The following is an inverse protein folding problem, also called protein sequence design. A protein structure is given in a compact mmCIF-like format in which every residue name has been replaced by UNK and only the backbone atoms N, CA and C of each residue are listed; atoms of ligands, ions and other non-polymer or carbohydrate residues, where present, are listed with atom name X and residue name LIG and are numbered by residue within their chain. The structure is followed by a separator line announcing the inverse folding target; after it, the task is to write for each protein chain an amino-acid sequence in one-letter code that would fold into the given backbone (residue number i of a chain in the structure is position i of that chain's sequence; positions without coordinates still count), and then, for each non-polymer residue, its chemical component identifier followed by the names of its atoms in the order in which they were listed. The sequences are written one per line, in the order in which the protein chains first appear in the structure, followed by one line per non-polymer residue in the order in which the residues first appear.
data_IF_730371076076
#
_entry.id   IF_730371076076
#
_cell.length_a   1.000
_cell.length_b   1.000
_cell.length_c   1.000
_cell.angle_alpha   90.00
_cell.angle_beta   90.00
_cell.angle_gamma   90.00
#
_symmetry.space_group_name_H-M   'P 1'
#
loop_
_entity.id
_entity.type
_entity.pdbx_description
1 polymer ?
#
# COMPACT_ATOMS: atom_id res chain seq x y z
N UNK A 1 28.25 2.92 13.42
CA UNK A 1 27.13 3.49 13.40
C UNK A 1 27.58 4.42 11.56
N UNK A 2 26.10 4.36 11.00
CA UNK A 2 26.32 4.86 9.64
C UNK A 2 26.02 6.39 9.96
N UNK A 3 27.12 7.18 9.25
CA UNK A 3 27.39 8.55 9.44
C UNK A 3 26.42 9.04 7.45
N UNK A 4 24.99 9.67 8.00
CA UNK A 4 24.20 9.93 6.66
C UNK A 4 24.94 11.41 6.56
N UNK A 5 25.34 11.29 5.52
CA UNK A 5 25.43 13.12 4.80
C UNK A 5 24.83 13.30 3.60
N UNK A 6 24.34 15.22 3.93
CA UNK A 6 23.58 15.60 3.13
C UNK A 6 24.31 15.52 1.42
N UNK A 7 22.69 15.22 0.24
CA UNK A 7 22.98 15.35 -0.92
C UNK A 7 24.12 16.56 -1.30
N UNK A 8 24.77 16.62 -2.26
CA UNK A 8 25.54 18.02 -2.59
C UNK A 8 24.95 18.07 -3.91
N UNK A 9 24.20 17.39 -5.13
CA UNK A 9 23.80 17.15 -6.41
C UNK A 9 22.55 16.95 -6.59
N UNK A 10 22.31 17.33 -7.53
CA UNK A 10 20.81 17.02 -7.65
C UNK A 10 20.59 16.33 -8.20
N UNK A 11 21.22 14.56 -8.66
CA UNK A 11 21.18 13.32 -9.56
C UNK A 11 21.44 12.74 -8.72
N UNK A 12 20.36 11.77 -8.51
CA UNK A 12 20.89 10.64 -7.94
C UNK A 12 21.94 9.21 -8.38
N UNK A 13 23.00 9.05 -8.13
CA UNK A 13 23.54 7.88 -8.79
C UNK A 13 24.00 6.68 -8.00
N UNK A 14 23.19 5.21 -7.92
CA UNK A 14 23.09 4.05 -7.19
C UNK A 14 22.74 4.36 -5.66
N UNK A 15 21.34 4.78 -5.80
CA UNK A 15 20.53 5.15 -4.96
C UNK A 15 20.51 3.97 -3.77
N UNK A 16 21.50 4.62 -2.35
CA UNK A 16 21.38 3.46 -1.22
C UNK A 16 19.59 2.86 -0.33
N UNK A 17 18.96 3.66 -0.69
CA UNK A 17 17.38 4.22 -0.57
C UNK A 17 16.80 3.41 -1.46
N UNK A 18 15.20 2.68 -0.69
CA UNK A 18 13.51 2.16 -1.52
C UNK A 18 12.71 3.05 -1.01
N UNK A 19 11.57 2.71 -1.61
CA UNK A 19 10.45 3.88 -0.90
C UNK A 19 9.85 3.52 0.21
N UNK A 20 9.05 4.28 0.82
CA UNK A 20 8.54 4.14 2.17
C UNK A 20 7.63 3.28 2.49
N UNK A 21 6.44 2.86 0.86
CA UNK A 21 5.63 2.43 1.28
C UNK A 21 6.04 0.38 1.00
N UNK A 22 7.26 0.31 0.32
CA UNK A 22 7.78 -0.89 0.73
C UNK A 22 8.36 -1.21 1.76
N UNK A 23 8.93 -0.38 2.62
CA UNK A 23 9.14 -0.81 4.13
C UNK A 23 7.57 -0.92 4.82
N UNK A 24 7.02 0.07 4.81
CA UNK A 24 5.52 -0.39 5.36
C UNK A 24 4.62 -1.58 5.03
N UNK A 25 4.61 -1.88 4.18
CA UNK A 25 4.63 -3.48 3.09
C UNK A 25 5.61 -4.33 4.11
N UNK A 26 6.95 -4.02 3.51
CA UNK A 26 7.34 -5.64 4.51
C UNK A 26 7.27 -5.50 5.84
N UNK A 27 6.49 -4.60 6.55
CA UNK A 27 6.44 -4.75 8.35
C UNK A 27 4.96 -5.62 8.09
N UNK A 28 3.81 -4.81 7.53
CA UNK A 28 2.77 -5.91 7.55
C UNK A 28 2.72 -7.35 6.79
N UNK A 29 3.67 -8.00 6.31
CA UNK A 29 4.07 -9.12 5.60
C UNK A 29 4.79 -9.97 6.83
N UNK A 30 5.26 -9.25 8.17
CA UNK A 30 5.58 -10.02 9.05
C UNK A 30 4.47 -10.51 10.46
N UNK A 31 3.41 -10.32 10.26
CA UNK A 31 2.24 -9.98 10.79
C UNK A 31 1.14 -10.85 10.53
N UNK A 32 0.83 -12.13 11.20
CA UNK A 32 0.11 -13.46 10.46
C UNK A 32 -1.51 -12.99 10.28
N UNK A 33 -1.79 -13.34 8.73
CA UNK A 33 -3.14 -13.14 8.51
C UNK A 33 -3.17 -11.50 7.84
N UNK A 34 -2.04 -11.24 7.57
CA UNK A 34 -1.59 -9.82 7.13
C UNK A 34 -1.68 -9.45 5.70
N UNK A 35 -2.43 -8.77 5.29
CA UNK A 35 -2.70 -8.33 3.66
C UNK A 35 -1.82 -6.95 3.47
N UNK A 36 -0.81 -6.64 2.70
CA UNK A 36 -0.47 -5.37 2.63
C UNK A 36 -0.90 -5.12 1.24
N UNK A 37 -1.46 -3.53 0.99
CA UNK A 37 -2.24 -2.92 -0.18
C UNK A 37 -1.84 -1.55 -0.42
N UNK A 38 -0.99 -1.97 -1.47
CA UNK A 38 -0.38 -0.24 -1.99
C UNK A 38 -1.58 0.81 -2.54
N UNK A 39 -2.02 1.82 -2.03
CA UNK A 39 -3.02 2.38 -2.63
C UNK A 39 -2.49 3.43 -3.34
N UNK A 40 -2.28 3.05 -4.39
CA UNK A 40 -1.84 4.11 -5.73
C UNK A 40 -1.84 3.17 -7.00
N UNK A 41 -1.22 3.51 -8.05
CA UNK A 41 -1.15 2.77 -9.52
C UNK A 41 -0.24 1.49 -9.59
N UNK A 42 -0.73 0.95 -10.38
CA UNK A 42 -0.14 -0.52 -10.57
C UNK A 42 1.30 -0.90 -10.75
N UNK A 43 2.63 0.28 -10.96
CA UNK A 43 3.25 0.18 -11.11
C UNK A 43 4.10 0.33 -10.10
N UNK A 44 4.05 0.45 -8.95
CA UNK A 44 4.46 0.91 -7.50
C UNK A 44 4.52 -0.44 -6.86
N UNK A 45 3.47 -1.08 -6.75
CA UNK A 45 3.44 -2.55 -6.41
C UNK A 45 4.08 -3.48 -7.14
N UNK A 46 3.85 -3.36 -8.56
CA UNK A 46 4.68 -4.53 -9.25
C UNK A 46 6.22 -4.52 -9.03
N UNK A 47 6.74 -3.20 -8.89
CA UNK A 47 7.75 -3.00 -8.60
C UNK A 47 8.61 -3.44 -6.85
N UNK A 48 7.44 -3.25 -6.27
CA UNK A 48 7.99 -4.05 -4.75
C UNK A 48 8.18 -5.49 -4.46
N UNK A 49 7.08 -5.95 -5.20
CA UNK A 49 6.61 -7.56 -5.72
C UNK A 49 8.14 -8.30 -6.36
N UNK A 50 8.58 -7.50 -7.37
CA UNK A 50 9.67 -7.75 -7.70
C UNK A 50 10.86 -7.92 -7.01
N UNK A 51 11.25 -6.62 -6.12
CA UNK A 51 12.14 -6.49 -5.39
C UNK A 51 12.09 -7.73 -4.49
N UNK A 52 11.25 -8.06 -3.45
CA UNK A 52 10.85 -8.79 -2.74
C UNK A 52 10.75 -10.14 -3.14
N UNK A 53 10.21 -10.92 -4.23
CA UNK A 53 10.20 -12.12 -4.77
C UNK A 53 11.80 -12.49 -5.30
N UNK A 54 12.49 -11.39 -5.35
CA UNK A 54 14.61 -11.76 -6.30
C UNK A 54 15.02 -11.61 -4.81
N UNK A 55 14.46 -10.88 -3.47
CA UNK A 55 15.60 -11.14 -2.58
C UNK A 55 15.34 -12.19 -1.61
N UNK A 56 13.90 -12.60 -1.30
CA UNK A 56 13.11 -13.87 -0.53
C UNK A 56 13.02 -15.11 -1.67
N UNK A 57 13.29 -15.26 -2.66
CA UNK A 57 12.72 -16.54 -3.26
C UNK A 57 11.80 -17.05 -3.22
N UNK A 58 10.86 -16.29 -2.95
CA UNK A 58 9.36 -16.69 -2.56
C UNK A 58 8.05 -15.69 -3.08
N UNK A 59 6.57 -16.60 -2.97
CA UNK A 59 5.42 -15.51 -3.31
C UNK A 59 5.39 -15.00 -2.70
N UNK A 60 4.95 -13.28 -2.61
CA UNK A 60 5.09 -12.91 -1.90
C UNK A 60 3.46 -12.08 -2.14
N UNK A 61 2.67 -11.77 -1.38
CA UNK A 61 1.23 -11.24 -0.68
C UNK A 61 1.24 -10.15 -1.22
N UNK A 62 1.13 -9.23 -2.01
CA UNK A 62 1.13 -7.42 -1.96
C UNK A 62 0.17 -7.50 -3.04
N UNK A 63 -1.16 -6.22 -2.31
CA UNK A 63 -2.02 -6.13 -3.51
C UNK A 63 -2.08 -4.38 -3.80
N UNK A 64 -3.32 -3.95 -4.66
CA UNK A 64 -3.04 -2.74 -5.17
C UNK A 64 -5.04 -2.67 -5.33
N UNK A 65 -4.60 -0.71 -4.93
CA UNK A 65 -6.09 -0.32 -5.50
C UNK A 65 -5.90 -0.20 -7.39
N UNK A 66 -5.16 -0.17 -7.77
CA UNK A 66 -5.10 -0.30 -9.19
C UNK A 66 -5.54 1.63 -9.91
N UNK A 67 -5.03 2.98 -9.35
CA UNK A 67 -5.08 3.48 -9.59
C UNK A 67 -4.76 4.14 -11.05
N UNK A 68 -6.01 4.48 -12.01
CA UNK A 68 -5.92 4.85 -13.49
C UNK A 68 -5.49 6.28 -13.44
N UNK A 69 -5.73 7.41 -14.86
CA UNK A 69 -5.61 8.61 -14.56
C UNK A 69 -6.54 9.73 -14.29
N UNK A 70 -7.90 8.84 -14.46
CA UNK A 70 -9.40 9.04 -14.24
C UNK A 70 -9.29 8.89 -13.08
N UNK A 71 -9.21 8.16 -12.14
CA UNK A 71 -8.94 7.88 -10.33
C UNK A 71 -8.11 8.99 -9.96
N UNK A 72 -7.19 9.23 -10.64
CA UNK A 72 -5.59 10.35 -10.31
C UNK A 72 -6.77 11.66 -10.64
N UNK A 73 -7.62 11.62 -11.52
CA UNK A 73 -8.25 13.20 -11.28
C UNK A 73 -9.54 13.44 -10.13
N UNK A 74 -10.23 12.48 -10.28
CA UNK A 74 -11.63 12.38 -9.83
C UNK A 74 -11.53 11.90 -8.15
N UNK A 75 -10.28 11.49 -7.66
CA UNK A 75 -10.07 10.32 -6.48
C UNK A 75 -10.24 9.45 -6.68
N UNK A 76 -9.50 8.36 -5.66
CA UNK A 76 -9.80 6.88 -5.88
C UNK A 76 -10.06 6.35 -4.23
N UNK A 77 -11.12 6.89 -3.68
CA UNK A 77 -11.85 6.08 -2.43
C UNK A 77 -12.57 4.92 -3.11
N UNK A 78 -13.34 5.28 -3.95
CA UNK A 78 -14.35 3.91 -4.96
C UNK A 78 -13.23 2.60 -5.11
N UNK A 79 -12.09 2.98 -5.47
CA UNK A 79 -11.03 2.03 -5.60
C UNK A 79 -10.52 1.62 -4.28
N UNK A 80 -10.20 2.26 -3.32
CA UNK A 80 -9.84 1.84 -1.89
C UNK A 80 -10.98 0.73 -1.55
N UNK A 81 -12.47 1.17 -1.47
CA UNK A 81 -13.24 0.59 -1.10
C UNK A 81 -13.39 -1.16 -1.54
N UNK A 82 -13.19 -0.46 -3.04
CA UNK A 82 -13.54 -2.15 -4.13
C UNK A 82 -12.53 -2.83 -3.36
N UNK A 83 -11.07 -2.42 -3.28
CA UNK A 83 -9.79 -3.38 -3.33
C UNK A 83 -10.41 -4.11 -1.64
N UNK A 84 -10.59 -3.08 -0.68
CA UNK A 84 -10.51 -3.69 0.22
C UNK A 84 -11.67 -5.03 0.51
N UNK A 85 -12.84 -4.68 0.22
CA UNK A 85 -14.10 -5.37 -0.08
C UNK A 85 -13.47 -7.05 -1.10
N UNK A 86 -12.93 -6.94 -1.84
CA UNK A 86 -12.25 -7.79 -3.11
C UNK A 86 -11.26 -8.54 -1.60
N UNK A 87 -10.28 -7.84 -1.08
CA UNK A 87 -9.50 -8.72 -0.51
C UNK A 87 -10.24 -9.86 0.76
N UNK A 88 -11.18 -8.60 1.18
CA UNK A 88 -12.01 -10.02 2.62
C UNK A 88 -12.35 -10.81 1.37
N UNK A 89 -13.55 -10.88 0.44
CA UNK A 89 -13.94 -11.47 -0.05
C UNK A 89 -13.05 -13.02 -0.51
N UNK A 90 -11.68 -12.61 -1.17
CA UNK A 90 -10.90 -13.40 -1.94
C UNK A 90 -10.01 -14.60 -0.72
N UNK A 91 -9.09 -13.80 0.08
CA UNK A 91 -7.99 -13.93 0.88
C UNK A 91 -8.92 -14.07 2.75
N UNK A 92 -9.78 -13.23 3.18
CA UNK A 92 -9.98 -13.49 4.65
C UNK A 92 -9.15 -12.77 5.40
N UNK A 93 -8.30 -11.99 5.61
CA UNK A 93 -7.02 -11.44 5.81
C UNK A 93 -7.38 -10.74 6.91
N UNK A 94 -6.65 -11.37 8.64
CA UNK A 94 -7.29 -10.50 9.70
C UNK A 94 -6.60 -9.41 9.75
N UNK A 95 -5.87 -8.61 9.05
CA UNK A 95 -5.60 -7.42 8.69
C UNK A 95 -5.40 -6.95 7.40
N UNK A 96 -5.57 -5.59 6.89
CA UNK A 96 -5.44 -4.84 5.47
C UNK A 96 -4.49 -4.00 6.19
N UNK A 97 -3.00 -4.10 5.90
CA UNK A 97 -1.96 -2.47 6.10
C UNK A 97 -2.01 -1.55 4.46
N UNK A 98 -3.01 -0.78 4.43
CA UNK A 98 -2.80 0.26 3.47
C UNK A 98 -1.32 1.47 3.76
N UNK A 99 -1.00 1.26 2.34
CA UNK A 99 0.32 1.82 2.17
C UNK A 99 0.34 2.60 1.11
N UNK A 100 0.27 3.88 1.71
CA UNK A 100 0.06 5.43 0.66
C UNK A 100 1.39 5.31 -0.68
N UNK A 101 0.87 5.88 -1.80
CA UNK A 101 2.08 5.66 -3.01
C UNK A 101 1.80 7.61 -3.01
N UNK A 102 3.11 7.58 -3.56
CA UNK A 102 3.72 9.14 -3.89
C UNK A 102 2.49 9.88 -4.62
N UNK A 103 1.81 9.13 -6.10
CA UNK A 103 0.51 9.41 -6.40
C UNK A 103 -0.45 9.73 -5.42
N UNK A 104 -0.60 9.03 -4.00
CA UNK A 104 -1.76 9.57 -3.51
C UNK A 104 -1.53 10.61 -2.35
N UNK A 105 -0.14 10.65 -2.19
CA UNK A 105 0.03 11.60 -1.37
C UNK A 105 0.20 12.61 -1.81
N UNK A 106 0.83 12.52 -3.01
CA UNK A 106 0.85 14.07 -3.93
C UNK A 106 -0.54 14.48 -4.74
N UNK A 107 -2.03 13.82 -4.43
CA UNK A 107 -3.03 14.29 -4.59
C UNK A 107 -3.61 15.31 -3.26
N UNK A 108 -3.11 14.92 -2.51
CA UNK A 108 -3.27 14.86 -0.86
C UNK A 108 -5.14 13.90 -0.47
N UNK A 109 -5.29 13.01 -0.73
CA UNK A 109 -6.43 12.35 -0.58
C UNK A 109 -6.78 12.17 1.11
N UNK A 110 -7.26 12.02 2.05
CA UNK A 110 -7.63 11.65 2.54
C UNK A 110 -8.39 10.34 3.36
N UNK A 111 -6.75 9.62 3.31
CA UNK A 111 -6.92 8.27 3.00
C UNK A 111 -7.69 7.63 4.44
N UNK A 112 -7.19 8.28 5.45
CA UNK A 112 -7.72 8.04 6.87
C UNK A 112 -9.32 8.23 6.80
N UNK A 113 -9.77 9.31 6.47
CA UNK A 113 -11.17 9.75 6.19
C UNK A 113 -12.22 8.39 5.32
N UNK A 114 -11.47 8.22 4.52
CA UNK A 114 -12.05 7.16 3.44
C UNK A 114 -11.95 5.94 3.85
N UNK A 115 -11.51 5.61 4.67
CA UNK A 115 -10.78 3.85 5.34
C UNK A 115 -12.34 3.93 6.75
N UNK A 116 -12.13 4.75 7.49
CA UNK A 116 -13.21 5.05 8.28
C UNK A 116 -14.39 5.07 7.73
N UNK A 117 -14.63 5.41 6.91
CA UNK A 117 -16.10 5.50 6.15
C UNK A 117 -16.18 4.46 5.70
N UNK A 118 -15.56 3.82 5.11
CA UNK A 118 -15.88 2.33 4.26
C UNK A 118 -15.90 1.53 5.23
N UNK A 119 -15.14 1.66 6.55
CA UNK A 119 -15.22 0.70 7.83
C UNK A 119 -16.69 0.68 8.37
N UNK A 120 -17.39 1.46 8.36
CA UNK A 120 -18.18 2.31 8.55
C UNK A 120 -19.56 1.82 8.25
N UNK A 121 -20.04 1.56 6.77
CA UNK A 121 -20.75 0.89 5.55
C UNK A 121 -20.49 0.18 5.66
N UNK A 122 -19.35 -1.02 5.43
CA UNK A 122 -19.27 -2.39 5.82
C UNK A 122 -19.16 -3.19 6.81
N UNK A 123 -19.42 -2.53 8.11
CA UNK A 123 -19.35 -3.18 9.28
C UNK A 123 -19.77 -4.58 9.22
N UNK A 124 -20.78 -5.08 8.62
CA UNK A 124 -20.76 -6.86 8.50
C UNK A 124 -20.05 -7.59 7.59
N UNK A 125 -19.81 -7.10 6.39
CA UNK A 125 -18.97 -7.67 5.62
C UNK A 125 -17.54 -7.75 5.92
N UNK A 126 -16.72 -6.35 6.44
CA UNK A 126 -15.57 -6.25 7.09
C UNK A 126 -15.41 -6.85 8.14
N UNK A 127 -16.63 -7.54 8.91
CA UNK A 127 -16.09 -8.45 10.57
C UNK A 127 -15.00 -9.50 10.52
N UNK A 128 -14.71 -8.93 11.77
CA UNK A 128 -13.40 -9.71 12.00
C UNK A 128 -12.05 -9.46 11.06
N UNK A 129 -12.11 -8.20 9.95
CA UNK A 129 -10.68 -7.86 9.35
C UNK A 129 -10.33 -6.41 9.67
N UNK A 130 -9.26 -6.23 10.66
CA UNK A 130 -8.90 -4.46 10.53
C UNK A 130 -8.00 -4.10 9.11
N UNK A 131 -8.78 -2.68 9.09
CA UNK A 131 -7.80 -1.91 8.29
C UNK A 131 -6.93 -0.98 8.91
N UNK A 132 -5.93 -0.98 8.78
CA UNK A 132 -4.87 -0.02 9.68
C UNK A 132 -3.97 0.63 8.05
N UNK A 133 -3.94 2.26 8.10
CA UNK A 133 -3.05 3.21 7.87
C UNK A 133 -2.02 3.02 7.97
N UNK A 134 -0.72 3.19 7.10
CA UNK A 134 0.50 2.99 7.14
C UNK A 134 1.33 4.22 7.62
#
# INVERSE_FOLDING_TARGET
MARILPQSKSAAVNPLKSSQPLGAAFAFLGVDGAMPLFHGSQGCTSFALVLFVRHFKEAIPLQTTAMDEVATILGAADHLEEAILNLKNRTKPTLIGVCTTALVETRGEDCAGDIANIMRKHTQQLAGTEVVLA
#
